data_IF_916135510904
#
_entry.id   IF_916135510904
#
_cell.length_a   1.000
_cell.length_b   1.000
_cell.length_c   1.000
_cell.angle_alpha   90.00
_cell.angle_beta   90.00
_cell.angle_gamma   90.00
#
_symmetry.space_group_name_H-M   'P 1'
#
loop_
_entity.id
_entity.type
_entity.pdbx_description
1 polymer ?
#
# COMPACT_ATOMS: atom_id res chain seq x y z
N UNK A 1 33.17 -17.53 -11.54
CA UNK A 1 32.93 -19.10 -11.58
C UNK A 1 31.48 -18.90 -13.18
N UNK A 2 31.34 -19.97 -13.79
CA UNK A 2 30.56 -20.16 -15.13
C UNK A 2 29.37 -19.99 -14.48
N UNK A 3 28.41 -19.51 -15.14
CA UNK A 3 27.00 -19.33 -15.10
C UNK A 3 25.91 -20.31 -15.33
N UNK A 4 26.61 -21.40 -15.58
CA UNK A 4 25.58 -23.00 -15.43
C UNK A 4 26.23 -23.40 -13.99
N UNK A 5 27.36 -23.88 -13.62
CA UNK A 5 27.58 -23.90 -12.24
C UNK A 5 26.63 -23.18 -11.01
N UNK A 6 26.96 -21.51 -11.36
CA UNK A 6 25.87 -21.25 -10.45
C UNK A 6 24.90 -21.39 -10.58
N UNK A 7 24.16 -21.92 -11.38
CA UNK A 7 22.48 -22.24 -12.05
C UNK A 7 22.60 -23.76 -10.65
N UNK A 8 23.52 -25.07 -10.93
CA UNK A 8 23.34 -25.75 -10.37
C UNK A 8 23.42 -25.94 -9.25
N UNK A 9 24.36 -24.81 -8.33
CA UNK A 9 24.64 -24.19 -7.29
C UNK A 9 23.30 -23.96 -6.61
N UNK A 10 22.20 -23.01 -6.94
CA UNK A 10 21.29 -22.51 -6.91
C UNK A 10 20.29 -22.96 -6.41
N UNK A 11 20.06 -24.37 -7.78
CA UNK A 11 19.10 -25.27 -7.23
C UNK A 11 19.13 -26.29 -6.52
N UNK A 12 20.51 -26.71 -5.51
CA UNK A 12 20.75 -27.07 -4.37
C UNK A 12 20.76 -26.29 -3.25
N UNK A 13 20.72 -25.02 -3.74
CA UNK A 13 20.37 -24.04 -2.25
C UNK A 13 19.47 -23.53 -2.56
N UNK A 14 18.00 -23.81 -3.17
CA UNK A 14 16.74 -22.98 -2.78
C UNK A 14 16.70 -22.34 -1.65
N UNK A 15 16.44 -23.15 -0.52
CA UNK A 15 16.09 -22.38 1.10
C UNK A 15 17.10 -21.31 1.09
N UNK A 16 18.11 -20.94 0.25
CA UNK A 16 18.44 -19.48 0.47
C UNK A 16 17.95 -18.34 -0.89
N UNK A 17 17.15 -18.77 -1.43
CA UNK A 17 16.25 -17.70 -1.96
C UNK A 17 15.34 -17.05 -1.65
N UNK A 18 15.88 -16.30 -0.50
CA UNK A 18 15.07 -15.13 0.60
C UNK A 18 14.09 -13.68 0.04
N UNK A 19 15.17 -13.10 -1.04
CA UNK A 19 14.97 -12.05 -1.26
C UNK A 19 14.16 -11.61 -2.97
N UNK A 20 13.24 -11.08 -2.89
CA UNK A 20 12.43 -10.81 -4.34
C UNK A 20 13.61 -9.95 -5.22
N UNK A 21 13.59 -10.11 -6.48
CA UNK A 21 14.00 -8.68 -7.08
C UNK A 21 14.10 -7.39 -7.06
N UNK A 22 14.91 -6.84 -7.05
CA UNK A 22 14.73 -5.11 -6.82
C UNK A 22 13.24 -4.62 -7.73
N UNK A 23 12.64 -3.97 -7.74
CA UNK A 23 11.47 -3.03 -8.56
C UNK A 23 12.48 -2.34 -9.19
N UNK A 24 13.08 -2.39 -10.49
CA UNK A 24 14.00 -1.43 -11.71
C UNK A 24 13.28 -0.49 -11.42
N UNK A 25 14.16 0.26 -11.16
CA UNK A 25 13.95 1.82 -11.22
C UNK A 25 15.01 2.18 -12.96
N UNK A 26 14.54 2.69 -14.08
CA UNK A 26 15.38 3.34 -14.61
C UNK A 26 17.25 3.61 -14.58
N UNK A 27 17.93 2.82 -14.39
CA UNK A 27 19.61 3.30 -14.52
C UNK A 27 20.36 1.93 -13.14
N UNK A 28 19.27 1.30 -12.55
CA UNK A 28 19.73 0.46 -11.53
C UNK A 28 20.23 -0.62 -12.18
N UNK A 29 20.38 -1.02 -13.36
CA UNK A 29 20.55 -2.43 -14.55
C UNK A 29 22.34 -2.91 -14.01
N UNK A 30 23.21 -1.71 -14.46
CA UNK A 30 24.60 -1.56 -14.27
C UNK A 30 25.01 -2.19 -12.81
N UNK A 31 24.77 -1.46 -11.77
CA UNK A 31 24.53 -1.66 -10.43
C UNK A 31 24.50 -2.90 -9.52
N UNK A 32 23.29 -3.06 -10.47
CA UNK A 32 22.84 -4.97 -10.26
C UNK A 32 23.22 -5.48 -11.16
N UNK A 33 24.29 -6.02 -11.58
CA UNK A 33 25.21 -6.37 -12.73
C UNK A 33 26.16 -6.73 -12.23
N UNK A 34 26.83 -5.97 -11.43
CA UNK A 34 28.56 -6.09 -10.93
C UNK A 34 28.36 -6.65 -9.60
N UNK A 35 27.44 -6.60 -8.94
CA UNK A 35 27.96 -7.39 -7.45
C UNK A 35 28.19 -9.06 -7.36
N UNK A 36 28.93 -9.38 -6.42
CA UNK A 36 29.31 -10.66 -6.85
C UNK A 36 27.93 -11.58 -5.82
N UNK A 37 27.91 -12.87 -5.98
CA UNK A 37 27.20 -14.15 -5.81
C UNK A 37 27.98 -14.26 -4.05
N UNK A 38 27.31 -14.50 -3.13
CA UNK A 38 28.02 -15.36 -2.19
C UNK A 38 27.76 -16.77 -2.18
N UNK A 39 28.87 -17.52 -1.86
CA UNK A 39 28.78 -18.73 -1.98
C UNK A 39 29.55 -19.29 -0.66
N UNK A 40 28.85 -20.33 0.04
CA UNK A 40 29.45 -21.02 0.96
C UNK A 40 30.27 -22.42 0.82
N UNK A 41 31.45 -22.46 1.16
CA UNK A 41 32.28 -23.25 0.70
C UNK A 41 32.39 -24.26 2.29
N UNK A 42 32.13 -25.70 2.30
CA UNK A 42 32.23 -26.69 3.27
C UNK A 42 33.31 -26.73 4.53
N UNK A 43 33.26 -26.80 5.33
CA UNK A 43 34.67 -27.09 5.96
C UNK A 43 35.74 -27.48 5.62
N UNK A 44 35.39 -28.59 4.70
CA UNK A 44 36.71 -29.31 4.57
C UNK A 44 37.01 -28.95 3.32
N UNK A 45 36.84 -28.21 2.55
CA UNK A 45 36.95 -28.13 1.29
C UNK A 45 38.78 -28.41 1.17
N UNK A 46 39.38 -29.08 0.35
CA UNK A 46 40.62 -29.20 0.27
C UNK A 46 40.82 -27.82 -0.65
N UNK A 47 42.30 -27.83 -1.04
CA UNK A 47 42.40 -26.45 -2.03
C UNK A 47 42.33 -26.79 -3.36
N UNK A 48 41.01 -26.52 -3.77
CA UNK A 48 40.50 -27.14 -5.60
C UNK A 48 41.64 -26.27 -5.92
N UNK A 49 41.59 -26.42 -7.46
CA UNK A 49 42.08 -25.64 -8.72
C UNK A 49 41.18 -24.44 -8.76
N UNK A 50 41.61 -23.11 -9.09
CA UNK A 50 40.97 -21.81 -9.10
C UNK A 50 39.33 -21.69 -9.99
N UNK A 51 38.95 -23.23 -10.51
CA UNK A 51 37.55 -22.92 -11.33
C UNK A 51 36.76 -24.08 -11.31
N UNK A 52 37.25 -24.84 -9.97
CA UNK A 52 36.06 -25.85 -9.22
C UNK A 52 35.39 -25.65 -8.24
N UNK A 53 34.05 -25.78 -8.21
CA UNK A 53 33.44 -25.21 -6.81
C UNK A 53 33.28 -27.02 -6.36
N UNK A 54 34.01 -26.69 -5.05
CA UNK A 54 33.88 -28.11 -4.18
C UNK A 54 32.34 -28.67 -3.73
N UNK A 55 32.29 -30.12 -4.14
CA UNK A 55 31.05 -30.44 -3.68
C UNK A 55 30.33 -30.37 -2.02
N UNK A 56 28.90 -29.88 -2.15
CA UNK A 56 28.69 -29.18 -0.93
C UNK A 56 28.82 -27.90 -0.95
N UNK A 57 29.06 -26.94 -2.17
CA UNK A 57 29.01 -25.56 -1.44
C UNK A 57 27.21 -25.36 -1.64
N UNK A 58 27.13 -24.11 -1.40
CA UNK A 58 25.70 -23.58 -1.13
C UNK A 58 26.18 -22.17 -1.68
N UNK A 59 25.14 -21.75 -2.44
CA UNK A 59 25.04 -20.29 -2.65
C UNK A 59 23.73 -19.82 -2.07
N UNK A 60 24.58 -18.68 -0.93
CA UNK A 60 24.16 -17.81 0.10
C UNK A 60 23.12 -16.57 -0.31
N UNK A 61 24.06 -16.15 -1.66
CA UNK A 61 22.81 -15.06 -1.73
C UNK A 61 23.67 -14.85 -3.76
N UNK A 62 22.21 -14.24 -4.37
CA UNK A 62 22.21 -13.83 -5.71
C UNK A 62 21.46 -14.98 -6.38
N UNK A 63 20.32 -15.18 -5.68
CA UNK A 63 19.58 -16.46 -6.90
C UNK A 63 18.75 -15.37 -7.50
N UNK A 64 18.32 -14.06 -7.33
CA UNK A 64 17.21 -13.82 -8.07
C UNK A 64 18.16 -12.83 -9.21
N UNK A 65 19.29 -13.03 -9.46
CA UNK A 65 20.46 -12.67 -10.34
C UNK A 65 20.84 -13.36 -11.39
N UNK A 66 20.81 -15.15 -11.24
CA UNK A 66 21.41 -16.10 -12.33
C UNK A 66 20.39 -15.98 -13.50
N UNK A 67 19.14 -15.87 -13.71
CA UNK A 67 18.14 -16.02 -14.84
C UNK A 67 18.42 -15.19 -15.76
N UNK A 68 19.16 -13.67 -15.50
CA UNK A 68 20.06 -12.60 -16.19
C UNK A 68 20.68 -12.98 -16.64
N UNK A 69 21.42 -13.79 -16.45
CA UNK A 69 22.87 -14.16 -16.93
C UNK A 69 23.05 -15.54 -18.19
N UNK A 70 22.80 -15.24 -19.22
CA UNK A 70 22.92 -16.24 -19.90
C UNK A 70 24.37 -17.41 -19.73
N UNK A 71 25.03 -16.40 -19.97
CA UNK A 71 26.37 -17.05 -20.48
C UNK A 71 27.66 -15.79 -19.85
N UNK A 72 28.54 -16.48 -19.81
CA UNK A 72 30.17 -15.87 -19.08
C UNK A 72 30.32 -16.27 -17.93
N UNK A 73 31.43 -15.26 -17.08
CA UNK A 73 31.61 -15.67 -15.70
C UNK A 73 30.79 -14.62 -14.61
N UNK A 74 30.87 -15.06 -13.56
CA UNK A 74 29.98 -14.38 -12.90
C UNK A 74 31.11 -14.15 -11.22
N UNK A 75 31.06 -12.76 -10.90
CA UNK A 75 32.02 -12.78 -9.93
C UNK A 75 31.17 -13.10 -8.90
N UNK A 76 31.96 -13.88 -7.64
CA UNK A 76 31.37 -14.46 -6.41
C UNK A 76 32.59 -14.56 -5.32
N UNK A 77 32.18 -13.87 -4.26
CA UNK A 77 32.93 -14.15 -2.92
C UNK A 77 32.67 -15.57 -2.45
N UNK A 78 33.57 -16.30 -1.95
CA UNK A 78 33.55 -17.37 -1.34
C UNK A 78 33.45 -17.21 0.57
N UNK A 79 32.85 -17.53 1.32
CA UNK A 79 33.03 -17.36 2.83
C UNK A 79 32.83 -18.80 3.23
N UNK A 80 33.59 -19.05 4.36
CA UNK A 80 34.04 -20.47 5.11
C UNK A 80 32.18 -20.54 5.61
N UNK A 81 31.97 -21.67 5.11
CA UNK A 81 30.75 -22.24 5.44
C UNK A 81 30.52 -22.89 7.18
N UNK A 82 31.64 -23.66 7.88
CA UNK A 82 31.64 -24.04 9.01
C UNK A 82 31.53 -22.96 10.06
N UNK A 83 30.80 -22.49 10.11
CA UNK A 83 30.48 -20.95 11.12
C UNK A 83 29.09 -21.42 12.26
N UNK A 84 28.20 -22.34 10.63
CA UNK A 84 26.57 -22.74 11.87
C UNK A 84 26.04 -21.46 11.14
N UNK A 85 24.67 -21.84 11.23
CA UNK A 85 23.85 -20.75 10.45
C UNK A 85 23.67 -19.37 10.12
N UNK A 86 24.40 -18.16 11.32
CA UNK A 86 24.44 -17.11 11.95
C UNK A 86 25.32 -16.38 11.12
N UNK A 87 26.31 -17.20 10.40
CA UNK A 87 27.38 -16.25 9.75
C UNK A 87 27.00 -16.30 8.38
N UNK A 88 26.14 -17.33 7.46
CA UNK A 88 25.63 -17.37 6.66
C UNK A 88 24.40 -16.54 6.13
N UNK A 89 23.46 -16.79 7.12
CA UNK A 89 22.58 -15.49 6.90
C UNK A 89 22.71 -13.98 7.40
N UNK A 90 24.07 -13.81 7.84
CA UNK A 90 24.44 -12.68 7.76
C UNK A 90 25.43 -12.16 6.98
N UNK A 91 26.01 -13.05 6.22
CA UNK A 91 26.85 -12.65 4.96
C UNK A 91 25.63 -12.04 3.45
N UNK A 92 24.39 -13.11 3.76
CA UNK A 92 23.34 -12.87 3.27
C UNK A 92 22.22 -11.69 3.60
N UNK A 93 22.63 -11.22 4.31
CA UNK A 93 22.20 -9.92 4.56
C UNK A 93 22.93 -8.25 4.48
N UNK A 94 24.09 -8.88 4.50
CA UNK A 94 25.18 -7.78 4.23
C UNK A 94 25.52 -7.70 2.75
N UNK A 95 25.55 -8.80 2.48
CA UNK A 95 25.72 -8.58 0.77
C UNK A 95 24.28 -8.01 0.33
N UNK A 96 22.94 -8.71 0.60
CA UNK A 96 21.78 -7.38 -0.14
C UNK A 96 21.67 -6.39 0.11
N UNK A 97 21.97 -5.79 1.83
CA UNK A 97 22.69 -4.61 2.16
C UNK A 97 20.82 -3.67 1.95
N UNK A 98 19.88 -4.13 2.57
CA UNK A 98 18.79 -2.96 2.54
C UNK A 98 18.38 -3.33 3.80
N UNK A 99 18.95 -3.44 5.11
CA UNK A 99 18.41 -3.01 6.80
C UNK A 99 17.32 -2.29 6.23
N UNK A 100 15.95 -2.56 6.85
CA UNK A 100 14.90 -1.98 7.56
C UNK A 100 14.35 -1.55 5.93
N UNK A 101 14.00 -2.24 4.62
CA UNK A 101 13.64 -2.36 3.65
C UNK A 101 13.33 -3.62 3.03
N UNK A 102 13.17 -4.56 4.04
CA UNK A 102 12.62 -5.52 3.74
C UNK A 102 11.02 -5.64 3.73
N UNK A 103 10.51 -6.62 2.56
CA UNK A 103 8.93 -6.48 2.16
C UNK A 103 8.54 -7.88 3.39
N UNK A 104 7.30 -7.57 3.47
CA UNK A 104 6.87 -8.51 4.92
C UNK A 104 6.80 -10.29 4.74
N UNK A 105 6.64 -10.63 3.35
CA UNK A 105 7.18 -11.65 2.65
C UNK A 105 8.73 -11.92 2.62
N UNK A 106 9.53 -11.61 2.65
CA UNK A 106 10.46 -11.72 2.64
C UNK A 106 11.07 -11.71 4.04
N UNK A 107 10.51 -10.77 5.29
CA UNK A 107 10.75 -10.86 6.92
C UNK A 107 10.47 -12.48 7.24
N UNK A 108 9.26 -12.71 6.82
CA UNK A 108 9.04 -13.82 6.96
C UNK A 108 9.54 -14.97 6.55
N UNK A 109 9.71 -15.39 5.76
CA UNK A 109 11.15 -16.25 5.19
C UNK A 109 11.86 -16.29 5.62
N UNK A 110 12.47 -14.77 5.79
CA UNK A 110 14.01 -14.85 6.20
C UNK A 110 14.03 -15.27 7.93
N UNK A 111 13.26 -15.27 8.54
CA UNK A 111 13.05 -15.39 9.51
C UNK A 111 12.61 -16.79 9.81
N UNK A 112 11.90 -17.82 8.81
CA UNK A 112 11.59 -18.69 9.30
C UNK A 112 12.59 -19.60 9.22
N UNK A 113 13.64 -19.05 7.85
CA UNK A 113 14.53 -19.78 7.71
C UNK A 113 16.11 -19.54 8.86
N UNK A 114 15.99 -18.83 9.65
CA UNK A 114 16.86 -18.50 10.53
C UNK A 114 16.19 -19.31 11.81
N UNK A 115 15.15 -19.74 12.36
CA UNK A 115 14.85 -19.84 12.72
C UNK A 115 14.83 -21.62 12.74
N UNK A 116 14.94 -22.52 11.34
CA UNK A 116 15.07 -23.37 11.30
C UNK A 116 16.74 -23.64 11.09
N UNK A 117 17.37 -22.73 11.24
CA UNK A 117 19.23 -22.81 11.30
C UNK A 117 19.61 -22.77 13.00
N UNK A 118 18.45 -22.55 13.38
CA UNK A 118 18.65 -22.14 15.54
C UNK A 118 19.43 -20.88 15.43
N UNK A 119 19.16 -19.56 14.55
CA UNK A 119 20.22 -18.69 14.73
C UNK A 119 18.77 -17.52 15.20
N UNK A 120 19.55 -16.85 16.11
CA UNK A 120 19.56 -16.10 17.35
C UNK A 120 19.96 -14.62 16.71
N UNK A 121 19.40 -13.66 17.16
CA UNK A 121 19.47 -12.16 16.88
C UNK A 121 19.29 -11.67 15.22
N UNK A 122 18.77 -12.20 14.45
CA UNK A 122 18.55 -12.24 13.10
C UNK A 122 17.50 -10.55 12.91
N UNK A 123 17.02 -10.39 14.09
CA UNK A 123 15.39 -9.36 13.89
C UNK A 123 16.55 -7.92 13.69
N UNK A 124 17.13 -7.52 14.34
CA UNK A 124 18.28 -6.48 14.78
C UNK A 124 18.71 -6.18 13.53
N UNK A 125 19.39 -7.66 12.57
CA UNK A 125 19.98 -7.20 11.27
C UNK A 125 19.09 -6.47 10.37
N UNK A 126 17.75 -6.93 10.32
CA UNK A 126 16.84 -7.11 9.47
C UNK A 126 16.22 -5.63 9.79
N UNK A 127 15.45 -5.45 10.70
CA UNK A 127 15.21 -4.10 11.10
C UNK A 127 15.45 -3.70 12.61
N UNK A 128 16.72 -2.74 13.19
CA UNK A 128 16.63 -2.39 14.79
C UNK A 128 15.44 -1.12 14.99
N UNK A 129 14.75 -0.80 14.19
CA UNK A 129 13.35 0.45 14.28
C UNK A 129 12.57 -0.92 14.66
N UNK A 130 12.25 -1.86 14.21
CA UNK A 130 10.94 -2.67 14.37
C UNK A 130 11.07 -3.84 15.44
N UNK A 131 9.92 -4.05 16.46
CA UNK A 131 10.15 -5.23 16.95
C UNK A 131 9.33 -6.46 16.30
N UNK A 132 10.26 -7.33 15.57
CA UNK A 132 9.77 -8.01 14.60
C UNK A 132 9.56 -9.49 15.40
N UNK A 133 10.05 -9.94 16.34
CA UNK A 133 9.11 -10.89 17.33
C UNK A 133 7.64 -10.49 17.31
N UNK A 134 7.01 -9.21 17.91
CA UNK A 134 5.74 -8.87 18.09
C UNK A 134 5.09 -9.02 16.83
N UNK A 135 5.89 -8.08 15.49
CA UNK A 135 4.59 -8.08 14.55
C UNK A 135 4.77 -9.30 13.47
N UNK A 136 5.77 -10.04 13.13
CA UNK A 136 5.50 -11.39 12.44
C UNK A 136 4.29 -12.06 13.07
N UNK A 137 4.23 -12.58 14.22
CA UNK A 137 2.87 -13.36 14.86
C UNK A 137 1.89 -12.99 14.06
N UNK A 138 1.68 -11.69 14.18
CA UNK A 138 0.27 -10.62 13.86
C UNK A 138 0.40 -10.74 12.35
N UNK A 139 1.80 -10.63 11.36
CA UNK A 139 1.51 -10.48 9.67
C UNK A 139 0.99 -12.13 9.69
N UNK A 140 1.82 -13.32 10.09
CA UNK A 140 1.22 -14.77 9.47
C UNK A 140 -0.21 -15.08 10.65
N UNK A 141 -1.49 -13.94 11.06
CA UNK A 141 -2.64 -14.57 11.30
C UNK A 141 -2.93 -14.10 10.45
N UNK A 142 -2.69 -12.72 9.29
CA UNK A 142 -3.69 -12.27 8.57
C UNK A 142 -4.23 -13.71 7.61
N UNK A 143 -5.30 -13.33 7.02
CA UNK A 143 -5.68 -14.14 6.13
C UNK A 143 -4.70 -13.59 4.47
N UNK A 144 -5.01 -14.89 3.53
CA UNK A 144 -3.64 -14.87 2.58
C UNK A 144 -3.97 -13.74 1.55
N UNK A 145 -5.32 -13.07 1.34
CA UNK A 145 -5.52 -12.08 0.66
C UNK A 145 -4.99 -10.68 1.33
N UNK A 146 -4.92 -10.48 2.89
CA UNK A 146 -4.86 -9.23 3.07
C UNK A 146 -2.65 -9.25 3.34
N UNK A 147 -2.48 -10.71 3.64
CA UNK A 147 -0.88 -10.52 3.19
C UNK A 147 -0.71 -10.33 1.76
N UNK A 148 -1.19 -10.61 0.79
CA UNK A 148 -0.84 -10.47 -0.83
C UNK A 148 -1.20 -9.20 -0.90
N UNK A 149 -1.72 -7.94 -0.13
CA UNK A 149 -2.22 -6.79 -0.36
C UNK A 149 -0.96 -6.02 0.21
N UNK A 150 -0.79 -6.76 1.30
CA UNK A 150 0.56 -6.49 2.05
C UNK A 150 2.20 -6.55 1.42
N UNK A 151 2.03 -7.51 0.45
CA UNK A 151 3.19 -7.71 -0.04
C UNK A 151 3.36 -6.88 -1.10
N UNK A 152 2.00 -6.22 -1.94
CA UNK A 152 2.25 -4.98 -2.95
C UNK A 152 2.10 -3.84 -2.28
N UNK A 153 2.38 -3.95 -1.08
CA UNK A 153 2.48 -2.39 -0.46
C UNK A 153 1.14 -2.00 -0.98
N UNK A 154 0.15 -2.45 -0.98
CA UNK A 154 -1.02 -1.63 -1.25
C UNK A 154 -1.86 -1.48 0.17
N UNK A 155 -1.31 -1.69 1.57
CA UNK A 155 -1.53 -1.49 2.84
C UNK A 155 -0.69 -1.51 3.36
N UNK A 156 -0.98 -1.09 4.86
CA UNK A 156 0.57 -1.20 6.12
C UNK A 156 -0.14 -2.54 7.00
N UNK A 157 0.42 -2.66 7.63
CA UNK A 157 0.17 -3.94 8.54
C UNK A 157 -0.84 -3.46 9.53
N UNK A 158 -1.04 -2.48 10.39
CA UNK A 158 -1.97 -1.87 11.07
C UNK A 158 -3.14 -1.52 10.62
N UNK A 159 -3.10 -1.06 9.33
CA UNK A 159 -4.40 -1.15 8.02
C UNK A 159 -5.02 -2.63 8.09
N UNK A 160 -4.22 -3.65 7.47
CA UNK A 160 -4.80 -5.20 7.04
C UNK A 160 -5.53 -5.46 8.59
N UNK A 161 -4.91 -5.27 10.12
CA UNK A 161 -5.36 -6.07 10.95
C UNK A 161 -6.83 -5.63 11.34
N UNK A 162 -6.93 -3.95 11.21
CA UNK A 162 -8.00 -3.60 11.35
C UNK A 162 -9.18 -3.98 10.20
N UNK A 163 -8.87 -4.24 9.19
CA UNK A 163 -9.81 -4.95 8.32
C UNK A 163 -10.17 -6.64 7.98
N UNK A 164 -9.66 -7.04 9.02
CA UNK A 164 -9.64 -8.40 9.00
C UNK A 164 -11.44 -8.94 9.13
N UNK A 165 -11.94 -8.07 9.53
CA UNK A 165 -13.37 -8.24 9.06
C UNK A 165 -13.99 -8.66 7.77
N UNK A 166 -13.47 -8.24 7.02
CA UNK A 166 -13.75 -7.78 5.14
C UNK A 166 -13.39 -8.58 4.77
N UNK A 167 -14.11 -9.76 3.71
CA UNK A 167 -14.15 -10.65 3.36
C UNK A 167 -13.06 -10.55 2.03
N UNK A 168 -12.16 -11.61 1.56
CA UNK A 168 -11.91 -11.52 0.77
C UNK A 168 -11.99 -11.12 -0.64
N UNK A 169 -13.44 -11.32 -1.36
CA UNK A 169 -14.34 -10.57 -2.25
C UNK A 169 -14.41 -9.13 -1.93
N UNK A 170 -15.08 -8.34 -1.02
CA UNK A 170 -14.83 -7.13 -0.88
C UNK A 170 -13.81 -6.41 -0.71
N UNK A 171 -12.74 -6.99 0.14
CA UNK A 171 -11.17 -6.38 0.16
C UNK A 171 -10.81 -6.27 -1.46
N UNK A 172 -10.73 -7.57 -2.12
CA UNK A 172 -10.28 -7.40 -3.37
C UNK A 172 -10.54 -6.42 -3.97
N UNK A 173 -11.72 -6.35 -4.74
CA UNK A 173 -12.60 -5.22 -5.20
C UNK A 173 -12.60 -3.87 -4.56
N UNK A 174 -11.77 -3.63 -3.35
CA UNK A 174 -11.86 -1.83 -2.76
C UNK A 174 -10.50 -1.99 -3.30
N UNK A 175 -9.55 -2.97 -3.22
CA UNK A 175 -8.15 -2.95 -3.34
C UNK A 175 -7.98 -2.59 -5.21
N UNK A 176 -8.95 -3.14 -5.47
CA UNK A 176 -9.25 -2.68 -7.60
C UNK A 176 -9.16 -1.18 -7.93
N UNK A 177 -9.12 -0.48 -7.29
CA UNK A 177 -9.54 0.90 -6.95
C UNK A 177 -8.22 2.05 -6.94
N UNK A 178 -7.42 0.92 -6.14
CA UNK A 178 -6.01 1.11 -5.30
C UNK A 178 -5.14 1.80 -6.00
N UNK A 179 -4.89 1.18 -7.46
CA UNK A 179 -4.32 1.59 -8.20
C UNK A 179 -4.16 3.01 -8.95
N UNK A 180 -4.71 3.57 -8.82
CA UNK A 180 -5.61 5.23 -9.14
C UNK A 180 -5.28 6.28 -7.44
N UNK A 181 -5.38 5.25 -6.56
CA UNK A 181 -5.08 6.32 -5.09
C UNK A 181 -3.92 6.65 -4.87
N UNK A 182 -3.64 7.18 -4.58
CA UNK A 182 -2.30 7.63 -3.41
C UNK A 182 -3.13 6.72 -2.12
N UNK A 183 -1.67 6.00 -1.63
CA UNK A 183 -1.75 5.36 -0.69
C UNK A 183 -2.47 5.87 0.64
N UNK A 184 -2.40 6.95 1.26
CA UNK A 184 -3.15 7.49 2.15
C UNK A 184 -4.54 7.80 1.67
N UNK A 185 -5.43 7.77 0.79
CA UNK A 185 -6.78 7.75 0.16
C UNK A 185 -7.14 6.67 -0.04
N UNK A 186 -6.15 5.55 -0.08
CA UNK A 186 -6.44 4.03 -0.57
C UNK A 186 -6.76 3.33 1.10
N UNK A 187 -6.27 3.77 2.09
CA UNK A 187 -6.58 3.63 3.56
C UNK A 187 -7.12 4.16 4.12
N UNK A 188 -7.83 5.53 3.52
CA UNK A 188 -8.77 6.14 4.05
C UNK A 188 -10.47 5.51 3.39
N UNK A 189 -9.84 4.91 2.58
CA UNK A 189 -11.13 4.49 1.19
C UNK A 189 -11.72 3.00 2.16
N UNK A 190 -10.16 2.34 2.36
CA UNK A 190 -10.44 0.97 3.33
C UNK A 190 -11.06 1.07 5.16
N UNK A 191 -10.78 1.95 4.96
CA UNK A 191 -11.28 2.22 6.75
C UNK A 191 -12.89 2.85 6.42
N UNK A 192 -13.43 3.49 5.38
CA UNK A 192 -14.27 3.97 5.23
C UNK A 192 -15.12 2.59 5.12
N UNK A 193 -14.81 2.17 4.47
CA UNK A 193 -15.67 0.90 3.88
C UNK A 193 -15.81 -0.20 5.22
N UNK A 194 -14.61 -0.77 6.38
CA UNK A 194 -14.95 -1.33 7.17
C UNK A 194 -15.92 -0.61 8.13
N UNK A 195 -16.29 1.05 8.55
CA UNK A 195 -16.83 1.81 9.39
C UNK A 195 -18.07 1.67 8.87
N UNK A 196 -18.39 1.37 7.38
CA UNK A 196 -19.69 1.02 6.44
C UNK A 196 -20.36 0.10 7.41
N UNK A 197 -19.97 -1.18 6.75
CA UNK A 197 -20.30 -2.38 7.34
C UNK A 197 -20.63 -2.67 8.83
N UNK A 198 -19.52 -1.64 9.78
CA UNK A 198 -20.10 -1.77 11.28
C UNK A 198 -21.07 -0.87 11.71
N UNK A 199 -21.17 -0.06 10.80
CA UNK A 199 -22.43 0.54 10.71
C UNK A 199 -23.84 0.07 10.34
N UNK A 200 -23.45 -1.56 9.82
CA UNK A 200 -25.07 -2.43 9.69
C UNK A 200 -25.25 -2.15 8.55
N UNK A 201 -24.36 -1.86 7.54
CA UNK A 201 -24.93 -2.01 6.05
C UNK A 201 -24.30 -3.47 5.71
N UNK A 202 -25.38 -4.36 4.88
CA UNK A 202 -24.75 -5.95 4.61
C UNK A 202 -23.63 -5.67 3.55
N UNK A 203 -22.86 -6.76 3.44
CA UNK A 203 -21.60 -7.12 2.79
C UNK A 203 -21.92 -6.81 1.52
N UNK A 204 -22.69 -7.80 0.68
CA UNK A 204 -23.21 -8.43 -0.20
C UNK A 204 -23.83 -6.86 -0.82
N UNK A 205 -24.66 -6.08 -0.14
CA UNK A 205 -25.32 -4.84 -0.65
C UNK A 205 -24.06 -3.44 -0.79
N UNK A 206 -22.87 -3.60 -0.14
CA UNK A 206 -21.67 -2.67 -0.58
C UNK A 206 -20.89 -3.50 -1.70
N UNK A 207 -20.90 -4.77 -1.56
CA UNK A 207 -20.19 -5.44 -2.79
C UNK A 207 -21.07 -5.44 -4.01
N UNK A 208 -21.99 -5.37 -4.29
CA UNK A 208 -23.26 -5.06 -5.37
C UNK A 208 -23.21 -3.74 -5.63
N UNK A 209 -23.66 -3.05 -4.83
CA UNK A 209 -23.35 -1.04 -5.59
C UNK A 209 -21.70 -1.08 -6.27
N UNK A 210 -20.95 -1.50 -6.06
CA UNK A 210 -19.48 -1.80 -5.88
C UNK A 210 -19.05 -2.00 -7.59
N UNK A 211 -19.69 -3.64 -7.51
CA UNK A 211 -19.80 -3.60 -8.85
C UNK A 211 -20.32 -3.03 -10.11
N UNK A 212 -21.48 -2.88 -9.56
CA UNK A 212 -22.52 -1.99 -10.76
C UNK A 212 -22.04 -0.54 -11.19
N UNK A 213 -20.39 0.00 -10.25
CA UNK A 213 -20.73 1.50 -10.66
C UNK A 213 -18.98 1.43 -11.32
N UNK A 214 -18.88 2.06 -12.14
CA UNK A 214 -17.84 2.83 -12.41
C UNK A 214 -16.63 3.03 -11.77
N UNK A 215 -15.16 2.52 -12.00
CA UNK A 215 -14.26 2.79 -10.97
C UNK A 215 -13.90 4.01 -10.36
N UNK A 216 -14.13 5.26 -11.26
CA UNK A 216 -13.96 6.39 -10.83
C UNK A 216 -15.50 7.06 -9.49
N UNK A 217 -16.33 5.96 -9.63
CA UNK A 217 -17.51 6.52 -8.45
C UNK A 217 -17.40 5.82 -7.21
N UNK A 218 -16.64 4.50 -6.73
CA UNK A 218 -16.57 3.57 -6.05
C UNK A 218 -16.10 4.25 -4.84
N UNK A 219 -15.15 4.87 -5.04
CA UNK A 219 -14.82 6.17 -3.46
C UNK A 219 -16.05 6.77 -3.04
N UNK A 220 -16.59 7.46 -3.81
CA UNK A 220 -17.48 8.22 -3.81
C UNK A 220 -19.06 7.21 -3.03
N UNK A 221 -18.86 6.48 -3.41
CA UNK A 221 -20.13 5.67 -2.93
C UNK A 221 -19.30 4.93 -1.62
N UNK A 222 -18.89 4.60 -1.38
CA UNK A 222 -18.37 4.44 0.01
C UNK A 222 -18.23 5.58 0.97
N UNK A 223 -17.73 6.57 0.59
CA UNK A 223 -17.69 7.78 1.88
C UNK A 223 -19.57 8.51 1.38
N UNK A 224 -20.44 8.34 0.45
CA UNK A 224 -21.81 8.58 0.82
C UNK A 224 -22.30 7.90 2.01
N UNK A 225 -22.09 6.77 1.90
CA UNK A 225 -22.28 5.75 2.94
C UNK A 225 -21.82 6.29 4.37
N UNK A 226 -20.39 6.69 4.06
CA UNK A 226 -20.02 6.61 5.78
C UNK A 226 -20.42 8.25 6.01
N UNK A 227 -20.43 8.99 5.19
CA UNK A 227 -20.91 9.87 5.65
C UNK A 227 -22.11 10.51 4.93
N UNK A 228 -23.03 9.65 5.54
CA UNK A 228 -24.86 10.16 4.90
C UNK A 228 -24.89 11.65 4.74
N UNK A 229 -24.94 12.55 6.28
CA UNK A 229 -25.33 13.93 6.21
C UNK A 229 -24.33 14.64 5.72
N UNK A 230 -23.42 14.70 5.64
CA UNK A 230 -22.28 15.44 4.54
C UNK A 230 -23.13 15.06 2.59
N UNK A 231 -23.64 14.03 2.29
CA UNK A 231 -24.19 14.07 1.48
C UNK A 231 -25.16 14.68 1.36
N UNK A 232 -26.26 14.71 1.80
CA UNK A 232 -27.37 15.41 2.14
C UNK A 232 -27.24 16.97 2.26
N UNK A 233 -26.18 17.12 3.01
CA UNK A 233 -25.84 18.55 2.51
C UNK A 233 -25.02 19.37 1.10
N UNK A 234 -24.47 18.23 0.98
CA UNK A 234 -24.05 18.65 -0.57
C UNK A 234 -24.94 18.69 -1.60
N UNK A 235 -26.16 17.62 -1.39
CA UNK A 235 -26.91 17.78 -1.87
C UNK A 235 -28.30 18.78 -2.54
N UNK A 236 -28.30 19.70 -1.07
CA UNK A 236 -29.32 20.64 -0.81
C UNK A 236 -28.24 21.94 -0.98
N UNK A 237 -27.27 21.90 -1.32
CA UNK A 237 -26.52 22.81 -1.79
C UNK A 237 -26.66 23.38 -3.18
N UNK A 238 -26.10 22.11 -3.91
CA UNK A 238 -26.53 21.74 -5.05
C UNK A 238 -27.79 21.96 -5.78
N UNK A 239 -28.82 21.46 -4.95
CA UNK A 239 -29.94 21.36 -5.60
C UNK A 239 -30.49 23.49 -5.75
N UNK A 240 -30.02 24.26 -4.24
CA UNK A 240 -30.40 25.75 -5.02
C UNK A 240 -29.47 26.47 -5.66
N UNK A 241 -27.86 25.49 -5.66
CA UNK A 241 -27.18 25.79 -7.20
C UNK A 241 -27.97 25.59 -7.97
N UNK A 242 -28.74 24.87 -8.78
CA UNK A 242 -28.99 24.56 -10.05
C UNK A 242 -30.21 25.41 -9.86
N UNK A 243 -31.42 25.36 -8.75
CA UNK A 243 -32.71 26.21 -8.78
C UNK A 243 -32.24 28.11 -9.32
N UNK A 244 -31.14 28.27 -8.44
CA UNK A 244 -30.74 29.56 -8.26
C UNK A 244 -30.29 30.34 -9.43
N UNK A 245 -29.33 29.54 -9.10
CA UNK A 245 -27.81 30.12 -10.29
C UNK A 245 -27.11 29.43 -11.29
N UNK A 246 -27.99 28.76 -11.73
CA UNK A 246 -27.88 27.73 -13.48
C UNK A 246 -28.06 29.20 -14.18
N UNK A 247 -26.68 29.52 -15.12
CA UNK A 247 -26.23 30.22 -15.95
C UNK A 247 -26.38 31.31 -15.59
N UNK A 248 -26.72 32.03 -14.53
CA UNK A 248 -25.64 33.04 -14.01
C UNK A 248 -24.45 33.63 -13.70
N UNK A 249 -23.82 31.99 -13.52
CA UNK A 249 -22.39 32.30 -13.47
C UNK A 249 -22.22 32.66 -11.68
N UNK A 250 -23.01 33.19 -10.97
CA UNK A 250 -22.88 33.02 -9.88
C UNK A 250 -22.59 32.17 -8.99
N UNK A 251 -21.08 31.51 -8.39
CA UNK A 251 -20.96 30.33 -7.21
C UNK A 251 -21.30 30.77 -6.01
N UNK A 252 -21.61 29.63 -5.43
CA UNK A 252 -21.61 29.65 -3.76
C UNK A 252 -21.14 28.25 -3.34
N UNK A 253 -20.22 28.19 -2.34
CA UNK A 253 -19.22 27.24 -1.55
C UNK A 253 -19.51 27.28 -0.28
N UNK A 254 -19.62 26.15 0.23
CA UNK A 254 -19.97 25.88 1.95
C UNK A 254 -18.74 25.60 2.11
N UNK A 255 -18.73 25.85 3.34
CA UNK A 255 -17.37 26.20 4.27
C UNK A 255 -16.66 24.92 3.91
N UNK A 256 -15.64 24.20 3.97
CA UNK A 256 -14.70 22.74 4.14
C UNK A 256 -15.65 21.95 4.99
N UNK A 257 -16.23 21.26 4.84
CA UNK A 257 -17.10 20.15 5.35
C UNK A 257 -17.88 20.21 5.61
N UNK A 258 -18.52 21.29 5.88
CA UNK A 258 -19.85 22.24 6.51
C UNK A 258 -18.92 22.77 7.93
N UNK A 259 -18.25 22.63 7.97
CA UNK A 259 -17.19 23.33 9.50
C UNK A 259 -16.95 25.00 9.31
N UNK A 260 -17.91 25.47 9.35
CA UNK A 260 -18.32 27.28 9.22
C UNK A 260 -19.53 27.19 9.46
N UNK A 261 -19.50 28.86 9.72
CA UNK A 261 -20.96 29.82 9.69
C UNK A 261 -21.02 30.66 8.48
N UNK A 262 -20.23 30.22 8.01
CA UNK A 262 -20.77 31.18 6.45
C UNK A 262 -20.02 30.37 4.45
N UNK A 263 -21.28 31.25 4.35
CA UNK A 263 -20.96 30.31 2.80
C UNK A 263 -20.24 31.19 2.11
N UNK A 264 -19.33 31.17 0.68
CA UNK A 264 -18.65 32.25 -0.21
C UNK A 264 -19.37 32.41 -1.15
N UNK A 265 -19.68 33.14 -1.56
CA UNK A 265 -20.20 33.88 -3.11
C UNK A 265 -19.50 34.26 -3.39
N UNK A 266 -19.11 34.01 -4.95
CA UNK A 266 -17.81 34.22 -6.33
C UNK A 266 -18.70 34.43 -7.44
N UNK A 267 -17.82 35.88 -8.22
CA UNK A 267 -18.37 35.81 -9.70
C UNK A 267 -17.30 36.53 -10.29
N UNK A 268 -17.11 35.93 -11.39
CA UNK A 268 -16.06 36.90 -12.29
C UNK A 268 -16.78 38.29 -13.45
N UNK A 269 -16.20 39.30 -13.50
CA UNK A 269 -17.08 39.74 -14.69
C UNK A 269 -16.22 41.18 -15.63
N UNK A 270 -16.24 41.40 -16.89
CA UNK A 270 -15.72 42.05 -17.58
C UNK A 270 -16.27 43.32 -18.24
N UNK A 271 -17.05 43.89 -17.28
CA UNK A 271 -18.48 44.47 -17.80
C UNK A 271 -19.23 45.45 -16.12
N UNK A 272 -19.61 46.45 -16.47
CA UNK A 272 -20.07 46.96 -15.29
C UNK A 272 -21.81 46.55 -15.46
N UNK A 273 -22.27 46.17 -16.56
CA UNK A 273 -23.47 45.66 -16.64
C UNK A 273 -23.61 44.33 -16.46
N UNK A 274 -22.16 43.38 -16.77
CA UNK A 274 -22.54 41.88 -15.69
C UNK A 274 -22.31 42.24 -14.74
N UNK A 275 -21.62 42.70 -13.87
CA UNK A 275 -21.94 42.77 -12.61
C UNK A 275 -23.19 43.37 -11.89
N UNK A 276 -23.90 44.39 -12.29
CA UNK A 276 -25.21 44.87 -12.28
C UNK A 276 -26.34 43.31 -12.11
N UNK A 277 -25.81 42.37 -13.08
CA UNK A 277 -26.35 41.26 -13.87
C UNK A 277 -26.02 39.98 -12.64
N UNK A 278 -24.81 40.02 -12.04
CA UNK A 278 -24.50 39.59 -11.18
C UNK A 278 -24.80 39.76 -9.33
N UNK A 279 -24.76 40.58 -9.17
CA UNK A 279 -25.85 41.16 -8.12
C UNK A 279 -27.35 41.08 -8.32
N UNK A 280 -27.96 40.89 -9.20
CA UNK A 280 -29.17 41.14 -9.16
C UNK A 280 -29.88 39.61 -8.65
N UNK A 281 -28.60 38.43 -9.56
CA UNK A 281 -28.46 36.96 -9.74
C UNK A 281 -27.92 36.87 -7.80
N UNK A 282 -27.08 37.10 -6.95
CA UNK A 282 -26.81 36.94 -5.93
C UNK A 282 -27.74 37.51 -4.83
N UNK A 283 -28.40 38.80 -5.35
CA UNK A 283 -29.51 39.36 -4.32
C UNK A 283 -31.12 37.95 -4.39
N UNK A 284 -31.05 37.08 -5.26
CA UNK A 284 -31.57 35.92 -5.70
C UNK A 284 -31.38 35.23 -4.23
N UNK A 285 -30.40 34.98 -4.15
CA UNK A 285 -29.72 33.78 -2.91
C UNK A 285 -30.07 34.74 -1.63
N UNK A 286 -30.60 35.96 -1.28
CA UNK A 286 -31.12 36.73 -0.21
C UNK A 286 -32.36 35.53 0.85
N UNK A 287 -32.92 35.30 -0.46
CA UNK A 287 -34.29 34.92 -0.30
C UNK A 287 -34.24 32.97 0.44
N UNK A 288 -33.15 32.45 -0.30
CA UNK A 288 -32.90 30.78 0.07
C UNK A 288 -31.24 30.85 0.99
N UNK A 289 -30.87 32.18 1.46
CA UNK A 289 -30.01 32.10 2.64
C UNK A 289 -30.05 31.31 3.87
N UNK A 290 -31.75 32.12 3.90
CA UNK A 290 -32.01 30.86 5.90
C UNK A 290 -31.97 29.55 5.44
N UNK A 291 -32.16 28.60 4.21
CA UNK A 291 -32.40 27.42 3.68
C UNK A 291 -30.80 27.11 3.89
N UNK A 292 -30.05 27.94 3.49
CA UNK A 292 -28.47 27.68 3.00
C UNK A 292 -27.96 27.51 4.19
N UNK A 293 -28.59 28.36 5.39
CA UNK A 293 -27.56 28.82 7.01
C UNK A 293 -28.65 27.54 8.21
N UNK A 294 -29.54 27.38 7.89
CA UNK A 294 -30.42 26.50 8.49
C UNK A 294 -29.45 24.88 7.78
N UNK A 295 -29.13 24.36 7.22
CA UNK A 295 -27.64 23.99 7.08
C UNK A 295 -26.38 23.44 7.60
N UNK A 296 -26.05 24.55 8.17
CA UNK A 296 -25.08 25.16 9.17
C UNK A 296 -25.31 25.14 10.35
N UNK A 297 -26.56 25.11 10.94
CA UNK A 297 -26.85 25.63 12.61
C UNK A 297 -27.77 24.54 12.94
N UNK A 298 -28.31 23.65 11.74
CA UNK A 298 -29.10 22.51 12.31
C UNK A 298 -28.45 21.76 13.33
N UNK A 299 -28.63 21.26 14.70
CA UNK A 299 -27.80 20.48 15.29
C UNK A 299 -27.06 19.64 14.91
N UNK A 300 -25.90 19.24 15.20
CA UNK A 300 -24.46 19.10 14.34
C UNK A 300 -24.83 16.94 15.48
N UNK A 301 -25.84 17.09 16.63
CA UNK A 301 -25.95 15.86 17.18
C UNK A 301 -27.14 15.43 17.29
N UNK A 302 -27.97 16.12 16.37
CA UNK A 302 -29.71 15.26 16.25
C UNK A 302 -28.89 13.88 15.44
N UNK A 303 -28.72 12.79 15.84
CA UNK A 303 -28.71 11.96 14.81
C UNK A 303 -30.04 10.63 15.26
N UNK A 304 -30.84 11.25 16.05
CA UNK A 304 -31.70 10.70 16.47
C UNK A 304 -32.80 10.31 15.41
N UNK A 305 -32.77 10.84 14.07
CA UNK A 305 -33.69 10.93 13.14
C UNK A 305 -32.61 9.98 11.61
N UNK A 306 -31.99 8.66 12.19
CA UNK A 306 -31.43 8.29 11.43
C UNK A 306 -31.69 6.42 12.12
N UNK A 307 -32.91 6.35 12.68
CA UNK A 307 -33.37 4.82 13.04
C UNK A 307 -34.34 4.44 11.99
#
# INVERSE_FOLDING_TARGET
MPASAARELAEGSARFDLFDPPERGEGDEWRDSCRPLVIALPERSPSLPGDCIPAGAILVWGHHRLPRRAEGMIPAILIAGGKGGTPLLAAALAAENRAGSYRWPELDRICRLAEEMEVTGIAHMLDPTRDLPLLLPRYRALPDTHREALAREEIDLRTAERLGALSSPLLAELLSLGESLSFSRRRQYLIAAEEVLRRGMAEEDLLGELRGAVPAQRFEIVMAHRYPRLRRMESLVERVRRRTLRGTGVRIDPPERFEGSRYRVSFDVGSPEELRRRLEAAGRLEKELDELLGILYEDPLDDTLAR
#
